data_IF_638381729745
#
_entry.id   IF_638381729745
#
_cell.length_a   1.000
_cell.length_b   1.000
_cell.length_c   1.000
_cell.angle_alpha   90.00
_cell.angle_beta   90.00
_cell.angle_gamma   90.00
#
_symmetry.space_group_name_H-M   'P 1'
#
loop_
_entity.id
_entity.type
_entity.pdbx_description
1 polymer ?
#
# COMPACT_ATOMS: atom_id res chain seq x y z
N UNK A 1 19.41 -12.44 -4.70
CA UNK A 1 18.70 -11.18 -4.71
C UNK A 1 19.29 -10.21 -3.60
N UNK A 2 20.11 -9.50 -3.76
CA UNK A 2 20.54 -8.07 -2.93
C UNK A 2 19.73 -7.33 -1.86
N UNK A 3 19.63 -7.81 -1.08
CA UNK A 3 19.02 -7.69 0.33
C UNK A 3 19.69 -5.84 0.51
N UNK A 4 18.82 -5.01 1.40
CA UNK A 4 19.31 -4.32 2.08
C UNK A 4 20.16 -4.77 3.24
N UNK A 5 21.50 -4.24 3.53
CA UNK A 5 21.78 -3.92 4.98
C UNK A 5 20.79 -4.19 6.11
N UNK A 6 21.08 -4.84 7.36
CA UNK A 6 20.32 -4.76 8.45
C UNK A 6 20.67 -3.22 8.82
N UNK A 7 22.03 -2.61 8.72
CA UNK A 7 22.66 -1.49 9.29
C UNK A 7 21.86 -0.06 8.45
N UNK A 8 21.13 -0.76 7.10
CA UNK A 8 19.84 0.22 6.14
C UNK A 8 19.52 1.29 7.13
N UNK A 9 19.53 2.55 6.66
CA UNK A 9 18.43 3.86 7.23
C UNK A 9 18.12 4.52 5.69
N UNK A 10 16.98 5.22 5.67
CA UNK A 10 15.96 5.94 4.82
C UNK A 10 15.97 7.27 5.51
N UNK A 11 15.95 8.03 4.83
CA UNK A 11 15.26 9.04 5.40
C UNK A 11 14.77 10.03 3.98
N UNK A 12 13.40 10.99 4.29
CA UNK A 12 12.77 11.49 3.57
C UNK A 12 13.26 13.19 3.12
N UNK A 13 13.32 13.82 2.37
CA UNK A 13 13.51 15.51 2.21
C UNK A 13 12.58 16.06 0.78
N UNK A 14 12.58 17.00 1.66
CA UNK A 14 10.74 17.63 0.74
C UNK A 14 11.47 19.31 0.55
N UNK A 15 11.87 19.81 -0.37
CA UNK A 15 11.45 21.22 -1.11
C UNK A 15 10.84 21.25 -2.04
N UNK A 16 10.36 22.65 -1.47
CA UNK A 16 9.79 23.98 -2.86
C UNK A 16 10.05 24.44 -4.35
N UNK A 17 11.45 24.47 -3.96
CA UNK A 17 12.16 24.80 -5.57
C UNK A 17 12.53 23.76 -6.19
N UNK A 18 13.80 23.87 -7.27
CA UNK A 18 14.69 22.78 -7.48
C UNK A 18 16.20 23.11 -6.94
N UNK A 19 16.56 22.68 -5.63
CA UNK A 19 17.75 23.02 -5.26
C UNK A 19 18.73 21.42 -5.51
N UNK A 20 19.26 21.98 -6.16
CA UNK A 20 20.30 20.86 -6.51
C UNK A 20 20.81 19.86 -5.91
N UNK A 21 21.89 20.04 -5.13
CA UNK A 21 22.16 18.98 -3.92
C UNK A 21 21.00 19.76 -2.91
N UNK A 22 20.05 19.10 -2.38
CA UNK A 22 18.99 19.30 -1.29
C UNK A 22 19.76 20.15 -0.13
N UNK A 23 19.69 21.38 -0.23
CA UNK A 23 21.28 22.00 0.58
C UNK A 23 20.35 23.52 0.60
N UNK A 24 20.45 24.05 2.07
CA UNK A 24 19.16 25.23 2.52
C UNK A 24 17.69 24.30 2.62
N UNK A 25 17.04 25.40 2.97
CA UNK A 25 15.31 25.24 3.11
C UNK A 25 14.48 23.88 2.94
N UNK A 26 15.58 22.67 2.79
CA UNK A 26 14.55 21.78 2.61
C UNK A 26 14.06 21.37 3.72
N UNK A 27 12.50 20.40 3.81
CA UNK A 27 12.38 19.81 4.76
C UNK A 27 13.07 18.35 5.29
N UNK A 28 14.04 17.78 6.68
CA UNK A 28 14.83 17.02 6.57
C UNK A 28 13.70 16.15 7.88
N UNK A 29 13.02 14.98 7.00
CA UNK A 29 12.25 14.11 7.77
C UNK A 29 13.11 13.25 8.84
N UNK A 30 12.76 12.70 9.82
CA UNK A 30 13.86 12.11 10.63
C UNK A 30 13.64 10.15 10.11
N UNK A 31 15.43 9.89 10.56
CA UNK A 31 15.88 8.94 10.12
C UNK A 31 15.13 8.04 10.68
N UNK A 32 14.78 6.85 9.42
CA UNK A 32 13.87 5.40 10.06
C UNK A 32 14.63 4.28 9.38
N UNK A 33 13.68 3.53 9.62
CA UNK A 33 14.38 1.89 9.32
C UNK A 33 14.13 1.63 7.84
N UNK A 34 14.82 1.49 6.74
CA UNK A 34 13.49 0.53 5.78
C UNK A 34 12.82 -0.28 5.85
N UNK A 35 13.16 -1.39 6.65
CA UNK A 35 12.78 -2.88 7.04
C UNK A 35 11.27 -2.43 7.79
N UNK A 36 10.32 -2.95 7.83
CA UNK A 36 9.42 -3.40 8.92
C UNK A 36 9.56 -4.72 9.66
N UNK A 37 10.35 -5.51 9.48
CA UNK A 37 10.42 -6.59 9.88
C UNK A 37 11.96 -6.70 10.47
N UNK A 38 12.12 -7.30 11.79
CA UNK A 38 13.31 -8.03 12.55
C UNK A 38 14.26 -9.30 11.25
N UNK A 39 13.38 -9.65 10.16
CA UNK A 39 13.95 -10.53 9.15
C UNK A 39 13.33 -9.99 8.08
N UNK A 40 14.12 -10.27 7.34
CA UNK A 40 13.63 -9.89 5.68
C UNK A 40 12.84 -10.99 5.35
N UNK A 41 11.87 -10.98 4.05
CA UNK A 41 11.35 -12.19 3.79
C UNK A 41 12.03 -13.05 3.03
N UNK A 42 11.96 -14.57 3.10
CA UNK A 42 12.37 -15.28 2.06
C UNK A 42 12.59 -15.45 0.52
N UNK A 43 11.39 -14.44 0.42
CA UNK A 43 11.37 -13.77 -1.20
C UNK A 43 12.39 -12.63 -1.50
N UNK A 44 12.88 -12.35 -0.21
CA UNK A 44 13.99 -11.54 -0.60
C UNK A 44 13.11 -9.51 -0.90
N UNK A 45 11.83 -9.58 -1.03
CA UNK A 45 10.70 -8.71 -1.01
C UNK A 45 10.63 -8.01 0.27
N UNK A 46 10.66 -6.61 0.05
CA UNK A 46 10.62 -5.73 1.28
C UNK A 46 9.91 -4.66 0.67
N UNK A 47 8.97 -3.88 1.71
CA UNK A 47 8.56 -2.74 1.00
C UNK A 47 8.57 -1.52 2.47
N UNK A 48 9.37 -0.39 1.95
CA UNK A 48 9.31 0.73 2.39
C UNK A 48 7.96 1.93 2.43
N UNK A 49 7.25 2.03 3.80
CA UNK A 49 6.51 2.68 4.14
C UNK A 49 7.00 4.06 5.10
N UNK A 50 6.83 5.69 4.53
CA UNK A 50 7.11 6.24 5.68
C UNK A 50 5.62 7.09 4.95
N UNK A 51 5.03 7.93 6.34
CA UNK A 51 3.81 8.41 6.44
C UNK A 51 4.63 9.76 6.82
N UNK A 52 3.77 11.08 6.26
CA UNK A 52 4.37 12.53 7.27
C UNK A 52 3.84 11.75 8.53
N UNK A 53 4.84 12.70 9.22
CA UNK A 53 4.35 12.55 11.51
C UNK A 53 3.56 13.77 11.01
N UNK A 54 2.59 13.33 12.07
CA UNK A 54 1.52 14.40 12.63
C UNK A 54 2.17 16.16 13.43
N UNK A 55 3.36 16.24 13.83
CA UNK A 55 4.50 17.09 14.04
C UNK A 55 5.28 17.07 13.23
N UNK A 56 5.37 18.39 12.87
CA UNK A 56 6.89 18.25 11.80
C UNK A 56 6.23 18.16 10.23
N UNK A 57 4.58 18.05 9.98
CA UNK A 57 4.40 17.70 8.44
C UNK A 57 5.43 18.86 7.30
N UNK A 58 6.37 17.89 6.09
CA UNK A 58 6.87 18.68 5.45
C UNK A 58 5.48 19.58 4.66
N UNK A 59 6.01 21.07 4.51
CA UNK A 59 5.61 21.93 3.68
C UNK A 59 5.27 21.40 2.38
N UNK A 60 4.27 21.68 1.64
CA UNK A 60 3.99 21.67 -0.06
C UNK A 60 5.12 21.65 -0.68
N UNK A 61 5.68 20.36 -0.91
CA UNK A 61 6.61 20.01 -1.06
C UNK A 61 6.60 19.64 -3.20
N UNK A 62 6.80 20.50 -4.13
CA UNK A 62 7.05 20.02 -5.42
C UNK A 62 8.59 18.72 -5.83
N UNK A 63 9.37 18.59 -4.73
CA UNK A 63 10.89 17.95 -5.01
C UNK A 63 10.76 16.96 -3.77
N UNK A 64 10.58 15.80 -4.12
CA UNK A 64 10.81 14.13 -2.97
C UNK A 64 12.55 14.09 -3.01
N UNK A 65 13.09 13.62 -2.07
CA UNK A 65 14.27 12.69 -2.52
C UNK A 65 14.37 11.66 -1.19
N UNK A 66 14.17 10.15 -1.51
CA UNK A 66 14.36 9.43 -0.88
C UNK A 66 15.76 9.22 -0.48
N UNK A 67 16.32 9.38 0.48
CA UNK A 67 18.19 8.52 0.90
C UNK A 67 17.58 7.55 1.28
N UNK A 68 18.75 6.24 0.74
CA UNK A 68 18.95 5.12 1.65
C UNK A 68 20.54 5.27 1.43
N UNK A 69 20.64 4.47 2.98
CA UNK A 69 21.91 4.58 3.37
C UNK A 69 22.32 3.96 4.21
N UNK A 70 23.30 2.63 3.84
CA UNK A 70 24.21 1.80 5.04
C UNK A 70 25.65 2.13 4.84
N UNK A 71 26.38 1.34 6.28
CA UNK A 71 27.54 1.80 6.33
C UNK A 71 28.42 1.19 5.53
N UNK A 72 27.52 -0.66 5.41
CA UNK A 72 28.17 -1.70 4.52
C UNK A 72 27.81 -0.91 2.63
N UNK A 73 28.39 -1.30 1.72
CA UNK A 73 28.26 -1.17 0.27
C UNK A 73 27.45 -2.08 -0.26
N UNK A 74 26.13 -1.58 -0.91
CA UNK A 74 24.70 -2.38 -1.12
C UNK A 74 24.56 -2.31 -2.54
N UNK A 75 23.74 -2.84 -3.10
CA UNK A 75 23.13 -2.52 -4.25
C UNK A 75 21.31 -2.96 -3.56
N UNK A 76 20.64 -2.28 -4.10
CA UNK A 76 19.22 -2.76 -4.18
C UNK A 76 18.37 -2.29 -5.62
N UNK A 77 17.68 -3.26 -6.12
CA UNK A 77 16.45 -3.12 -6.80
C UNK A 77 14.95 -2.43 -6.23
N UNK A 78 14.40 -1.33 -6.92
CA UNK A 78 13.39 -0.87 -6.58
C UNK A 78 12.43 -1.55 -7.88
N UNK A 79 11.63 -1.51 -7.40
CA UNK A 79 10.48 -2.47 -8.32
C UNK A 79 9.04 -1.08 -8.74
N UNK A 80 8.77 -0.36 -8.01
CA UNK A 80 7.84 0.46 -7.66
C UNK A 80 7.96 1.31 -7.03
N UNK A 81 7.82 3.04 -7.37
CA UNK A 81 7.21 4.08 -5.95
C UNK A 81 6.67 4.28 -5.49
N UNK A 82 5.54 4.14 -4.94
CA UNK A 82 4.58 5.13 -4.81
C UNK A 82 4.29 6.50 -3.74
N UNK A 83 4.02 7.20 -4.57
CA UNK A 83 3.62 8.50 -4.04
C UNK A 83 2.19 9.16 -3.81
N UNK A 84 1.12 9.65 -2.56
CA UNK A 84 0.29 10.11 -3.09
C UNK A 84 -0.25 10.54 -1.70
N UNK A 85 -1.42 11.04 -1.44
CA UNK A 85 -2.52 11.23 -0.22
C UNK A 85 -2.71 10.38 0.90
N UNK A 86 -2.40 10.08 1.79
CA UNK A 86 -2.85 8.75 2.57
C UNK A 86 -4.21 9.00 3.04
N UNK A 87 -4.94 8.45 3.00
CA UNK A 87 -6.62 7.66 3.95
C UNK A 87 -6.28 7.18 4.84
N UNK A 88 -6.88 7.33 6.12
CA UNK A 88 -6.84 6.98 7.52
C UNK A 88 -7.93 7.28 8.02
N UNK A 89 -9.19 5.91 8.06
CA UNK A 89 -10.15 6.37 8.60
C UNK A 89 -10.09 6.71 9.91
N UNK A 90 -10.97 7.03 11.06
CA UNK A 90 -11.01 6.77 12.40
C UNK A 90 -11.37 5.59 13.07
N UNK A 91 -12.38 5.03 12.21
CA UNK A 91 -12.62 3.67 13.23
C UNK A 91 -11.77 2.55 11.73
N UNK A 92 -11.13 1.69 12.38
CA UNK A 92 -10.81 0.43 11.69
C UNK A 92 -11.74 -0.25 11.16
N UNK A 93 -11.65 -1.20 10.15
CA UNK A 93 -12.40 -2.07 9.57
C UNK A 93 -12.85 -3.39 10.51
N UNK A 94 -13.38 -3.75 10.44
CA UNK A 94 -14.01 -4.79 11.14
C UNK A 94 -13.09 -5.85 10.76
N UNK A 95 -13.03 -6.75 12.05
CA UNK A 95 -12.34 -8.22 11.74
C UNK A 95 -13.01 -8.75 10.71
N UNK A 96 -12.73 -8.80 9.87
CA UNK A 96 -13.51 -9.99 8.49
C UNK A 96 -12.62 -9.41 7.38
N UNK A 97 -11.18 -9.01 6.95
CA UNK A 97 -10.46 -8.62 5.83
C UNK A 97 -10.60 -10.34 4.90
N UNK A 98 -11.64 -10.30 3.90
CA UNK A 98 -11.04 -11.55 3.12
C UNK A 98 -10.22 -11.61 2.51
N UNK A 99 -8.69 -12.32 2.74
CA UNK A 99 -7.72 -12.73 2.01
C UNK A 99 -7.85 -14.08 1.14
N UNK A 100 -7.83 -13.33 -0.01
CA UNK A 100 -7.65 -14.08 -0.76
C UNK A 100 -6.85 -14.71 -2.09
N UNK A 101 -6.78 -15.21 -2.75
CA UNK A 101 -6.43 -15.75 -4.06
C UNK A 101 -6.95 -15.88 -5.26
N UNK A 102 -6.89 -14.98 -6.47
CA UNK A 102 -7.71 -14.75 -7.51
C UNK A 102 -6.37 -15.44 -8.61
N UNK A 103 -7.13 -16.99 -9.06
CA UNK A 103 -6.25 -17.72 -10.03
C UNK A 103 -7.08 -17.64 -11.10
N UNK A 104 -6.28 -17.01 -12.64
CA UNK A 104 -6.20 -16.31 -13.38
C UNK A 104 -6.24 -17.54 -14.25
N UNK A 105 -5.88 -18.72 -13.84
CA UNK A 105 -5.93 -19.83 -14.46
C UNK A 105 -7.36 -20.86 -15.01
N UNK A 106 -7.55 -21.32 -15.55
CA UNK A 106 -8.39 -22.47 -16.12
C UNK A 106 -7.80 -23.68 -16.14
N UNK A 107 -9.01 -25.14 -14.84
CA UNK A 107 -9.19 -25.61 -15.71
C UNK A 107 -10.28 -26.12 -16.22
N UNK A 108 -9.97 -26.90 -17.33
CA UNK A 108 -11.76 -27.67 -17.97
C UNK A 108 -11.58 -29.14 -18.75
N UNK A 109 -12.34 -30.01 -18.58
CA UNK A 109 -12.47 -31.23 -19.39
C UNK A 109 -12.64 -30.91 -20.53
N UNK A 110 -11.31 -32.12 -21.61
CA UNK A 110 -11.84 -31.89 -22.94
C UNK A 110 -13.02 -33.00 -23.16
N UNK A 111 -13.89 -32.90 -23.99
CA UNK A 111 -14.42 -34.21 -24.73
C UNK A 111 -14.50 -35.89 -24.28
N UNK A 112 -12.75 -35.64 -24.08
CA UNK A 112 -12.34 -37.26 -23.63
C UNK A 112 -12.48 -37.54 -22.20
N UNK A 113 -12.40 -36.44 -21.56
CA UNK A 113 -12.63 -36.74 -19.63
C UNK A 113 -11.03 -36.19 -19.99
N UNK A 114 -10.28 -36.08 -20.67
CA UNK A 114 -8.45 -35.65 -20.31
C UNK A 114 -8.44 -34.02 -19.85
N UNK A 115 -7.94 -33.53 -18.15
CA UNK A 115 -7.73 -32.69 -18.04
C UNK A 115 -6.73 -31.36 -18.85
N UNK A 116 -7.40 -29.88 -19.22
CA UNK A 116 -6.87 -29.21 -19.88
C UNK A 116 -6.68 -28.17 -18.54
N UNK A 117 -5.60 -27.74 -18.85
CA UNK A 117 -4.99 -26.91 -17.74
C UNK A 117 -4.16 -25.50 -18.49
N UNK A 118 -4.61 -24.77 -18.19
CA UNK A 118 -4.17 -23.42 -18.76
C UNK A 118 -3.77 -22.76 -17.12
N UNK A 119 -2.22 -22.64 -17.45
CA UNK A 119 -1.40 -21.83 -15.96
C UNK A 119 -2.07 -20.16 -16.08
N UNK A 120 -2.55 -19.61 -15.10
CA UNK A 120 -2.72 -18.04 -15.11
C UNK A 120 -2.00 -17.68 -14.17
N UNK A 121 -1.33 -16.41 -14.02
CA UNK A 121 -0.94 -15.80 -12.47
C UNK A 121 -2.30 -15.91 -11.67
N UNK A 122 -1.26 -16.49 -10.26
CA UNK A 122 -2.15 -15.76 -9.23
C UNK A 122 -1.95 -14.74 -8.25
N UNK A 123 -2.92 -14.24 -8.18
CA UNK A 123 -2.69 -12.94 -7.86
C UNK A 123 -3.26 -12.51 -6.33
N UNK A 124 -3.08 -12.16 -5.56
CA UNK A 124 -3.80 -11.77 -4.23
C UNK A 124 -4.49 -11.06 -4.14
N UNK A 125 -5.46 -11.24 -3.23
CA UNK A 125 -7.09 -10.38 -3.24
C UNK A 125 -6.80 -9.91 -1.95
N UNK A 126 -7.82 -8.85 -1.58
CA UNK A 126 -7.77 -8.59 0.23
C UNK A 126 -9.33 -7.45 -0.23
N UNK A 127 -10.62 -8.22 0.41
CA UNK A 127 -11.49 -7.44 0.98
C UNK A 127 -11.80 -6.81 1.71
N UNK A 128 -11.82 -5.43 2.35
CA UNK A 128 -12.09 -4.79 3.49
C UNK A 128 -13.50 -3.94 3.53
N UNK A 129 -14.14 -4.74 4.83
CA UNK A 129 -15.57 -4.14 5.32
C UNK A 129 -15.03 -3.05 6.22
N UNK A 130 -15.66 -1.62 5.45
CA UNK A 130 -15.55 -0.53 7.27
C UNK A 130 -16.72 -0.58 7.42
N UNK A 131 -17.45 -1.08 8.99
CA UNK A 131 -19.01 -1.29 9.05
C UNK A 131 -19.38 -0.35 9.84
N UNK A 132 -18.53 0.44 10.08
CA UNK A 132 -19.20 2.06 11.11
C UNK A 132 -18.25 3.46 11.03
N UNK A 133 -18.25 3.38 9.82
CA UNK A 133 -17.07 5.20 9.00
C UNK A 133 -18.96 6.17 9.44
N UNK A 134 -18.43 7.17 9.33
CA UNK A 134 -18.54 8.39 10.07
C UNK A 134 -19.58 8.43 8.96
N UNK A 135 -20.73 9.74 8.67
CA UNK A 135 -21.24 10.63 7.40
C UNK A 135 -19.83 11.52 6.80
N UNK A 136 -19.30 12.43 7.72
CA UNK A 136 -18.43 13.20 6.88
C UNK A 136 -17.10 12.53 7.13
N UNK A 137 -16.70 11.63 7.69
CA UNK A 137 -15.58 10.53 6.36
C UNK A 137 -15.84 10.12 5.58
N UNK A 138 -16.75 9.90 5.44
CA UNK A 138 -17.21 9.15 4.06
C UNK A 138 -17.46 10.41 3.05
N UNK A 139 -17.82 11.18 3.15
CA UNK A 139 -18.34 12.48 1.91
C UNK A 139 -17.47 12.83 1.91
N UNK A 140 -16.64 13.10 2.61
CA UNK A 140 -15.23 14.34 2.87
C UNK A 140 -14.02 13.39 2.29
N UNK A 141 -13.78 12.03 2.67
CA UNK A 141 -12.62 11.06 1.93
C UNK A 141 -12.83 10.08 1.03
N UNK A 142 -13.56 9.11 1.55
CA UNK A 142 -13.41 7.96 1.15
C UNK A 142 -14.54 8.11 -0.18
N UNK A 143 -15.70 8.61 -0.67
CA UNK A 143 -16.24 9.05 -1.79
C UNK A 143 -15.81 9.53 -2.86
N UNK A 144 -14.73 10.65 -2.27
CA UNK A 144 -14.27 11.38 -3.36
C UNK A 144 -12.91 10.17 -4.17
N UNK A 145 -12.72 9.49 -3.06
CA UNK A 145 -11.75 9.15 -3.15
C UNK A 145 -12.01 7.68 -4.11
N UNK A 146 -12.64 7.31 -4.10
CA UNK A 146 -13.54 6.16 -4.81
C UNK A 146 -14.16 6.77 -6.30
N UNK A 147 -14.54 7.63 -6.06
CA UNK A 147 -14.86 8.23 -7.68
C UNK A 147 -13.67 8.58 -8.55
N UNK A 148 -12.29 8.99 -8.19
CA UNK A 148 -11.10 9.34 -8.29
C UNK A 148 -10.59 8.16 -8.97
N UNK A 149 -10.87 6.94 -8.07
CA UNK A 149 -10.19 5.57 -8.12
C UNK A 149 -10.80 4.83 -9.23
N UNK A 150 -12.04 4.53 -9.43
CA UNK A 150 -12.79 3.72 -10.21
C UNK A 150 -12.43 2.60 -9.86
N UNK A 151 -12.73 1.81 -11.17
CA UNK A 151 -11.84 0.38 -11.15
C UNK A 151 -10.91 0.21 -12.11
N UNK A 152 -10.40 1.72 -12.21
CA UNK A 152 -8.97 1.62 -13.60
C UNK A 152 -7.84 2.30 -12.57
N UNK A 153 -8.01 2.93 -11.70
CA UNK A 153 -6.33 3.30 -11.09
C UNK A 153 -6.05 2.59 -9.96
N UNK A 154 -4.94 2.69 -9.56
CA UNK A 154 -4.15 1.84 -8.74
C UNK A 154 -4.27 2.64 -7.29
N UNK A 155 -4.46 1.79 -6.25
CA UNK A 155 -4.38 2.06 -4.66
C UNK A 155 -2.95 0.99 -4.15
N UNK A 156 -2.37 1.89 -3.23
CA UNK A 156 -1.65 1.06 -2.36
C UNK A 156 -2.73 0.93 -1.28
N UNK A 157 -2.51 -0.47 -0.43
CA UNK A 157 -3.45 -0.68 0.63
C UNK A 157 -2.31 -1.37 2.10
N UNK A 158 -2.59 -0.62 2.75
CA UNK A 158 -1.60 -0.93 4.32
C UNK A 158 -2.65 -1.56 5.40
N UNK A 159 -2.98 -3.02 5.23
CA UNK A 159 -4.16 -2.48 6.21
C UNK A 159 -3.32 -2.60 7.96
N UNK A 160 -1.83 -2.61 8.27
CA UNK A 160 -1.34 -2.23 9.36
C UNK A 160 0.16 -1.64 9.05
N UNK A 161 0.04 -0.62 9.10
CA UNK A 161 1.20 0.35 9.13
C UNK A 161 1.84 0.52 10.63
N UNK A 162 2.13 -0.16 11.37
CA UNK A 162 2.77 -0.21 12.42
C UNK A 162 4.14 -1.42 12.48
N UNK A 163 5.39 -0.89 13.04
CA UNK A 163 6.40 -2.05 13.60
C UNK A 163 6.19 -3.33 13.23
N UNK A 164 6.17 -3.94 12.62
CA UNK A 164 6.08 -5.65 11.99
C UNK A 164 6.81 -6.56 10.82
N UNK A 165 7.27 -7.77 11.16
CA UNK A 165 8.33 -8.51 10.79
C UNK A 165 7.36 -9.40 9.47
N UNK A 166 6.16 -9.18 9.74
CA UNK A 166 5.22 -9.62 7.87
C UNK A 166 4.59 -8.55 7.47
N UNK A 167 5.18 -7.34 7.78
CA UNK A 167 4.41 -5.94 7.12
C UNK A 167 3.91 -5.99 5.71
N UNK A 168 5.24 -6.29 4.86
CA UNK A 168 5.76 -7.09 3.22
C UNK A 168 4.49 -7.39 2.92
N UNK A 169 3.58 -8.63 3.68
CA UNK A 169 2.94 -9.80 3.74
C UNK A 169 1.22 -8.58 3.99
N UNK A 170 1.11 -8.16 4.41
CA UNK A 170 0.15 -7.06 5.28
C UNK A 170 -0.03 -5.84 3.62
N UNK A 171 1.26 -5.54 3.03
CA UNK A 171 0.64 -4.34 2.19
C UNK A 171 -0.08 -5.06 0.71
N UNK A 172 -0.21 -4.48 0.08
CA UNK A 172 -1.10 -4.73 -1.18
C UNK A 172 -0.99 -3.28 -2.29
N UNK A 173 -0.63 -3.71 -3.11
CA UNK A 173 -0.87 -3.03 -4.63
C UNK A 173 -1.49 -3.00 -5.86
N UNK A 174 -2.99 -2.49 -6.27
CA UNK A 174 -3.31 -3.18 -7.61
C UNK A 174 -4.71 -2.44 -7.68
N UNK A 175 -5.58 -2.78 -8.25
CA UNK A 175 -7.30 -2.16 -8.78
C UNK A 175 -7.98 -2.64 -8.18
N UNK A 176 -8.83 -1.56 -7.51
CA UNK A 176 -10.27 -2.13 -6.93
C UNK A 176 -11.05 -3.42 -7.82
N UNK A 177 -11.95 -3.99 -7.23
CA UNK A 177 -12.40 -5.02 -8.37
C UNK A 177 -14.08 -5.07 -7.85
N UNK A 178 -14.99 -5.07 -8.64
CA UNK A 178 -16.05 -5.44 -8.33
C UNK A 178 -16.75 -4.14 -7.95
N UNK A 179 -17.91 -4.04 -6.91
CA UNK A 179 -18.74 -3.24 -6.59
C UNK A 179 -18.07 -2.73 -5.52
N UNK A 180 -17.89 -0.98 -6.18
CA UNK A 180 -16.94 -0.51 -5.33
C UNK A 180 -17.87 0.69 -5.12
N UNK A 181 -18.71 0.31 -3.83
CA UNK A 181 -19.42 1.26 -3.29
C UNK A 181 -19.73 1.56 -1.48
N UNK A 182 -20.69 2.25 -0.72
CA UNK A 182 -20.70 2.55 0.44
C UNK A 182 -21.82 2.56 0.38
N UNK A 183 -22.81 1.68 1.83
CA UNK A 183 -24.07 1.74 1.79
C UNK A 183 -24.86 1.98 3.14
N UNK A 184 -25.43 3.09 3.65
CA UNK A 184 -26.09 3.40 4.98
C UNK A 184 -26.50 2.10 5.65
N UNK A 185 -25.89 1.95 6.56
CA UNK A 185 -26.43 0.16 7.22
C UNK A 185 -27.57 0.72 8.36
N UNK A 186 -27.13 1.64 9.69
CA UNK A 186 -28.53 2.22 10.17
C UNK A 186 -28.50 3.58 10.36
N UNK A 187 -29.50 4.62 11.21
CA UNK A 187 -29.02 5.72 11.60
C UNK A 187 -27.61 5.83 11.56
N UNK A 188 -26.82 6.79 11.30
CA UNK A 188 -25.38 7.02 12.04
C UNK A 188 -24.24 6.31 11.40
N UNK A 189 -24.41 4.87 10.89
CA UNK A 189 -23.77 4.20 10.41
C UNK A 189 -23.61 3.69 9.19
N UNK A 190 -22.64 4.08 8.55
CA UNK A 190 -22.18 3.66 7.26
C UNK A 190 -21.11 2.74 7.03
N UNK A 191 -21.08 1.86 5.74
CA UNK A 191 -20.85 0.84 5.48
C UNK A 191 -20.12 0.80 4.36
N UNK A 192 -18.92 1.01 4.06
CA UNK A 192 -18.25 0.57 2.73
C UNK A 192 -17.46 -0.61 2.35
N UNK A 193 -17.47 -1.41 1.52
CA UNK A 193 -16.70 -2.87 1.10
C UNK A 193 -16.15 -2.53 -0.34
N UNK A 194 -14.63 -2.59 0.12
CA UNK A 194 -13.73 -2.45 -1.08
C UNK A 194 -13.21 -4.03 -1.60
N UNK A 195 -13.04 -4.68 -2.39
CA UNK A 195 -11.81 -5.74 -2.87
C UNK A 195 -11.06 -5.07 -4.16
N UNK A 196 -9.63 -5.95 -3.29
CA UNK A 196 -8.57 -5.06 -4.06
C UNK A 196 -7.83 -6.10 -4.86
N UNK A 197 -7.42 -6.29 -6.00
CA UNK A 197 -6.43 -7.61 -6.75
C UNK A 197 -5.35 -6.89 -6.18
N UNK A 198 -3.85 -7.73 -5.79
CA UNK A 198 -2.91 -6.90 -5.82
C UNK A 198 -2.06 -7.69 -7.20
N UNK A 199 -1.01 -6.87 -7.89
CA UNK A 199 0.36 -6.72 -8.94
C UNK A 199 0.75 -6.89 -7.80
N UNK A 200 1.23 -6.40 -6.83
CA UNK A 200 2.22 -7.06 -5.91
C UNK A 200 3.05 -8.53 -5.79
#
# INVERSE_FOLDING_TARGET
MTSLPVDSIAQVWAATSAQGPFSGDAWIGPSFQPYAGSAQLPSGELTLQWSAPLNGTPPIARYWRILIYSTTRFYFQMRRVLIGRRFSPARNFSNGAAFGVRDLGTADFSRRGVLLRTRGAKLRTVGLTFSSLYKDELEEKLQPLLEYLGNTEMLALITDPDPHAQRSRRTFYGQLVGEVGSIQRRAGAWQAAINLVSLM
#
